data_IF_151895696906
#
_entry.id   IF_151895696906
#
_cell.length_a   1.000
_cell.length_b   1.000
_cell.length_c   1.000
_cell.angle_alpha   90.00
_cell.angle_beta   90.00
_cell.angle_gamma   90.00
#
_symmetry.space_group_name_H-M   'P 1'
#
loop_
_entity.id
_entity.type
_entity.pdbx_description
1 polymer ?
#
# COMPACT_ATOMS: atom_id res chain seq x y z
N UNK A 1 16.70 28.54 -13.36
CA UNK A 1 15.10 28.95 -12.22
C UNK A 1 14.25 27.80 -12.81
N UNK A 2 14.44 26.60 -11.84
CA UNK A 2 12.85 26.49 -12.40
C UNK A 2 12.02 26.31 -12.35
N UNK A 3 10.67 26.67 -12.85
CA UNK A 3 9.14 27.16 -12.77
C UNK A 3 8.46 25.87 -11.78
N UNK A 4 7.96 26.34 -11.12
CA UNK A 4 6.51 25.14 -10.33
C UNK A 4 5.50 25.06 -11.77
N UNK A 5 5.58 23.98 -11.81
CA UNK A 5 4.62 22.99 -12.47
C UNK A 5 2.89 23.35 -12.18
N UNK A 6 2.10 23.99 -13.22
CA UNK A 6 0.93 24.24 -13.07
C UNK A 6 0.14 22.44 -13.25
N UNK A 7 -0.16 22.21 -12.68
CA UNK A 7 -1.12 20.56 -12.47
C UNK A 7 -2.07 20.45 -13.97
N UNK A 8 -2.41 21.50 -13.70
CA UNK A 8 -3.76 21.33 -15.12
C UNK A 8 -3.10 20.92 -16.27
N UNK A 9 -1.92 21.65 -16.34
CA UNK A 9 -1.09 20.99 -17.88
C UNK A 9 -0.89 19.81 -17.93
N UNK A 10 -0.84 19.03 -16.86
CA UNK A 10 -0.61 17.35 -16.99
C UNK A 10 -1.96 16.94 -17.40
N UNK A 11 -2.27 15.11 -17.72
CA UNK A 11 -3.28 14.57 -17.34
C UNK A 11 -2.78 13.57 -15.89
N UNK A 12 -4.45 13.48 -15.39
CA UNK A 12 -4.24 12.70 -14.01
C UNK A 12 -3.59 11.21 -14.92
N UNK A 13 -3.45 10.78 -14.08
CA UNK A 13 -2.19 9.28 -13.66
C UNK A 13 -2.91 8.21 -12.90
N UNK A 14 -2.82 8.64 -11.77
CA UNK A 14 -3.16 7.73 -10.50
C UNK A 14 -2.78 8.52 -9.26
N UNK A 15 -4.05 8.09 -8.43
CA UNK A 15 -3.80 8.54 -7.00
C UNK A 15 -3.89 7.60 -5.59
N UNK A 16 -2.59 7.73 -4.92
CA UNK A 16 -2.61 6.62 -3.71
C UNK A 16 -2.97 7.02 -2.75
N UNK A 17 -3.68 6.40 -2.23
CA UNK A 17 -4.45 7.16 -0.50
C UNK A 17 -2.81 6.59 0.61
N UNK A 18 -2.92 7.27 1.57
CA UNK A 18 -1.74 6.64 2.85
C UNK A 18 -0.19 6.34 2.24
N UNK A 19 0.49 7.15 1.30
CA UNK A 19 1.80 6.83 0.65
C UNK A 19 2.85 6.57 1.69
N UNK A 20 3.11 5.91 1.03
CA UNK A 20 5.17 5.66 1.40
C UNK A 20 5.89 7.16 1.29
N UNK A 21 6.17 7.23 2.07
CA UNK A 21 7.38 8.34 2.01
C UNK A 21 8.73 7.92 3.06
N UNK A 22 9.68 7.82 2.28
CA UNK A 22 10.84 7.18 2.84
C UNK A 22 11.00 5.59 3.40
N UNK A 23 10.38 4.79 2.73
CA UNK A 23 9.60 3.41 3.86
C UNK A 23 8.76 3.57 5.04
N UNK A 24 7.84 4.70 5.36
CA UNK A 24 7.14 4.74 6.24
C UNK A 24 5.82 5.22 5.24
N UNK A 25 4.60 4.60 5.83
CA UNK A 25 3.50 4.61 5.58
C UNK A 25 2.71 5.61 6.09
N UNK A 26 2.41 6.75 5.71
CA UNK A 26 1.41 8.16 6.63
C UNK A 26 0.43 8.12 6.38
N UNK A 27 -0.47 7.56 7.08
CA UNK A 27 -2.25 7.48 7.03
C UNK A 27 -2.62 8.91 7.10
N UNK A 28 -3.82 9.25 5.73
CA UNK A 28 -3.98 10.65 5.29
C UNK A 28 -3.21 11.09 5.00
N UNK A 29 -2.21 10.64 3.86
CA UNK A 29 -1.46 11.42 2.78
C UNK A 29 -1.85 10.84 1.85
N UNK A 30 -2.63 11.42 1.36
CA UNK A 30 -2.62 11.19 0.03
C UNK A 30 -1.58 11.90 -1.67
N UNK A 31 -0.83 10.98 -2.31
CA UNK A 31 -1.28 11.33 -3.56
C UNK A 31 -1.07 11.36 -4.83
N UNK A 32 -1.56 12.60 -5.68
CA UNK A 32 -1.97 12.48 -7.00
C UNK A 32 -0.51 12.73 -7.63
N UNK A 33 -0.80 11.75 -8.77
CA UNK A 33 0.42 11.93 -10.03
C UNK A 33 -0.38 11.86 -11.13
N UNK A 34 0.54 12.87 -11.82
CA UNK A 34 0.17 13.58 -13.12
C UNK A 34 0.98 13.11 -13.87
N UNK A 35 1.02 12.98 -15.31
CA UNK A 35 2.27 13.12 -16.39
C UNK A 35 1.76 13.58 -17.77
N UNK A 36 2.52 14.31 -18.17
CA UNK A 36 2.84 15.22 -20.09
C UNK A 36 3.52 14.95 -20.81
N UNK A 37 3.63 14.36 -21.48
CA UNK A 37 4.65 13.95 -22.71
C UNK A 37 5.49 15.52 -22.79
N UNK A 38 6.71 15.32 -23.18
CA UNK A 38 7.91 16.49 -22.86
C UNK A 38 8.98 16.11 -24.05
N UNK A 39 9.36 16.33 -25.12
CA UNK A 39 9.82 15.58 -26.02
C UNK A 39 9.82 14.15 -25.96
N UNK A 40 11.03 13.60 -26.03
CA UNK A 40 11.15 11.97 -25.96
C UNK A 40 11.14 11.55 -24.26
N UNK A 41 10.48 12.48 -23.37
CA UNK A 41 10.75 12.02 -22.21
C UNK A 41 9.14 12.54 -21.53
N UNK A 42 8.96 11.67 -20.62
CA UNK A 42 7.01 12.04 -19.80
C UNK A 42 7.41 12.69 -18.07
N UNK A 43 7.08 13.80 -18.44
CA UNK A 43 7.35 14.47 -17.51
C UNK A 43 6.34 14.33 -16.04
N UNK A 44 6.86 14.06 -15.03
CA UNK A 44 5.57 13.72 -13.83
C UNK A 44 5.90 14.57 -12.73
N UNK A 45 4.52 14.69 -11.88
CA UNK A 45 4.37 15.71 -10.79
C UNK A 45 3.55 15.16 -10.03
N UNK A 46 4.10 14.45 -8.89
CA UNK A 46 2.92 14.33 -7.06
C UNK A 46 2.36 15.50 -6.57
N UNK A 47 1.21 15.91 -6.19
CA UNK A 47 0.69 16.64 -5.34
C UNK A 47 0.16 16.00 -4.46
N UNK A 48 1.15 16.30 -3.30
CA UNK A 48 0.64 15.58 -1.92
C UNK A 48 0.02 16.15 -0.97
N UNK A 49 -1.14 15.60 -0.40
CA UNK A 49 -2.20 15.74 0.45
C UNK A 49 -2.64 15.24 2.09
N UNK A 50 -2.30 16.17 2.76
CA UNK A 50 -2.29 15.25 4.13
C UNK A 50 -3.54 16.08 4.73
N UNK A 51 -4.74 14.78 5.19
CA UNK A 51 -6.29 15.01 5.42
C UNK A 51 -7.16 15.96 4.55
N UNK A 52 -6.92 16.02 3.22
CA UNK A 52 -6.91 17.24 2.01
C UNK A 52 -6.53 18.56 1.97
N UNK A 53 -5.21 18.51 2.66
CA UNK A 53 -4.82 19.99 2.30
C UNK A 53 -3.37 20.13 2.45
N UNK A 54 -2.93 20.33 0.64
CA UNK A 54 -1.92 20.62 0.20
C UNK A 54 -0.69 20.54 0.92
N UNK A 55 0.65 20.15 0.70
CA UNK A 55 1.39 19.85 1.62
C UNK A 55 2.84 19.99 0.97
N UNK A 56 3.17 19.12 -0.14
CA UNK A 56 4.26 19.51 -0.92
C UNK A 56 3.96 18.91 -2.39
N UNK A 57 4.81 19.53 -3.32
CA UNK A 57 4.85 19.21 -4.92
C UNK A 57 6.20 18.97 -5.31
N UNK A 58 6.22 17.43 -5.52
CA UNK A 58 7.52 17.19 -6.32
C UNK A 58 7.54 16.44 -7.52
N UNK A 59 8.68 16.89 -8.57
CA UNK A 59 8.11 16.96 -10.21
C UNK A 59 9.56 16.53 -10.45
N UNK A 60 9.58 15.71 -12.20
CA UNK A 60 10.59 14.87 -12.44
C UNK A 60 10.46 14.17 -13.85
N UNK A 61 11.15 13.29 -14.10
CA UNK A 61 10.76 12.46 -15.33
C UNK A 61 10.75 11.32 -15.15
N UNK A 62 9.71 10.11 -15.55
CA UNK A 62 9.85 8.93 -15.67
C UNK A 62 10.77 8.58 -15.76
N UNK A 63 11.38 7.22 -14.80
CA UNK A 63 12.75 6.76 -15.00
C UNK A 63 13.72 7.08 -13.99
N UNK A 64 13.43 8.97 -13.67
CA UNK A 64 14.48 9.10 -12.82
C UNK A 64 14.71 8.09 -11.07
N UNK A 65 15.15 8.00 -10.84
CA UNK A 65 15.43 7.25 -9.53
C UNK A 65 14.77 8.30 -8.48
N UNK A 66 14.97 9.22 -8.05
CA UNK A 66 14.85 10.54 -7.27
C UNK A 66 13.73 11.57 -7.84
N UNK A 67 12.96 12.17 -7.13
CA UNK A 67 12.09 13.55 -7.72
C UNK A 67 13.28 14.72 -7.80
N UNK A 68 13.57 15.34 -9.23
CA UNK A 68 14.03 16.32 -9.32
C UNK A 68 14.23 17.56 -8.77
N UNK A 69 12.81 17.78 -8.62
CA UNK A 69 12.60 19.50 -7.74
C UNK A 69 10.80 18.45 -6.74
N UNK A 70 11.26 19.91 -5.53
CA UNK A 70 10.19 19.84 -4.52
C UNK A 70 10.11 21.12 -4.18
N UNK A 71 8.69 21.65 -4.02
CA UNK A 71 8.05 22.99 -3.15
C UNK A 71 7.34 22.96 -2.38
N UNK A 72 7.02 23.37 -1.33
CA UNK A 72 6.03 23.27 -0.08
C UNK A 72 5.05 24.32 -0.17
N UNK A 73 3.82 23.55 -0.01
CA UNK A 73 2.56 24.93 0.47
C UNK A 73 3.02 25.31 1.75
N UNK A 74 3.22 26.62 1.93
CA UNK A 74 2.91 27.90 2.92
C UNK A 74 1.96 28.17 2.97
N UNK A 75 1.36 29.47 4.07
CA UNK A 75 0.45 30.32 3.85
C UNK A 75 0.06 30.81 2.76
N UNK A 76 1.44 31.74 2.48
CA UNK A 76 1.77 33.01 1.25
C UNK A 76 1.14 32.16 -0.18
N UNK A 77 1.19 30.84 0.12
CA UNK A 77 1.26 30.20 -1.18
C UNK A 77 2.46 28.85 -1.62
N UNK A 78 2.92 28.45 -2.70
CA UNK A 78 3.63 27.17 -2.76
C UNK A 78 5.12 28.16 -2.62
N UNK A 79 6.31 27.51 -1.80
CA UNK A 79 7.82 27.94 -2.06
C UNK A 79 8.61 27.73 -3.33
N UNK A 80 9.54 28.59 -3.06
CA UNK A 80 10.42 28.10 -4.21
C UNK A 80 11.11 26.93 -4.56
N UNK A 81 11.00 26.02 -5.38
CA UNK A 81 11.60 24.89 -5.64
C UNK A 81 12.59 24.92 -5.54
N UNK A 82 13.29 23.65 -4.79
CA UNK A 82 13.92 23.52 -4.42
C UNK A 82 15.08 21.74 -5.07
N UNK A 83 15.83 21.44 -5.17
CA UNK A 83 16.35 20.44 -6.19
C UNK A 83 16.21 19.24 -4.89
N UNK A 84 15.90 17.99 -5.37
CA UNK A 84 15.80 16.68 -4.70
C UNK A 84 14.33 16.11 -4.11
N UNK A 85 14.60 15.24 -3.32
CA UNK A 85 13.59 14.85 -2.79
C UNK A 85 12.67 15.64 -1.87
N UNK A 86 11.43 15.85 -1.34
CA UNK A 86 11.06 16.13 0.31
C UNK A 86 11.94 16.03 1.06
N UNK A 87 12.18 17.04 1.85
CA UNK A 87 13.15 16.97 3.09
C UNK A 87 12.33 16.53 4.16
N UNK A 88 12.15 15.05 4.10
CA UNK A 88 12.14 14.76 5.81
C UNK A 88 12.70 14.09 6.75
N UNK A 89 12.05 14.36 7.98
CA UNK A 89 13.18 13.46 8.99
C UNK A 89 12.25 13.04 10.01
N UNK A 90 12.48 11.54 10.39
CA UNK A 90 11.75 10.47 11.19
C UNK A 90 12.59 10.85 12.42
N UNK A 91 11.13 11.07 13.32
CA UNK A 91 11.24 10.75 14.94
C UNK A 91 10.48 10.13 15.79
N UNK A 92 10.54 9.28 16.52
CA UNK A 92 9.80 8.13 17.16
C UNK A 92 8.01 8.35 16.77
N UNK A 93 8.20 7.63 15.73
CA UNK A 93 6.62 7.41 14.96
C UNK A 93 6.17 8.11 14.57
N UNK A 94 7.03 9.49 14.25
CA UNK A 94 6.34 10.84 13.55
C UNK A 94 7.27 10.44 12.16
N UNK A 95 6.84 11.43 10.92
CA UNK A 95 7.86 11.97 10.01
C UNK A 95 7.71 13.40 9.99
N UNK A 96 8.68 14.03 9.98
CA UNK A 96 8.47 15.65 9.98
C UNK A 96 9.08 15.80 8.70
N UNK A 97 8.09 16.71 8.13
CA UNK A 97 8.29 17.26 6.74
C UNK A 97 9.02 18.93 6.75
N UNK A 98 9.93 19.15 6.46
CA UNK A 98 10.64 20.63 7.04
C UNK A 98 10.42 21.39 5.61
N UNK A 99 9.36 22.64 5.65
CA UNK A 99 9.03 23.14 4.66
C UNK A 99 10.11 24.17 4.24
N UNK A 100 11.34 24.54 5.14
CA UNK A 100 11.93 25.64 5.49
C UNK A 100 11.44 26.75 6.31
N UNK A 101 9.99 26.89 6.47
CA UNK A 101 9.96 27.84 7.49
C UNK A 101 8.88 26.97 8.34
N UNK A 102 8.40 25.77 8.26
CA UNK A 102 7.72 25.01 9.52
C UNK A 102 8.11 23.90 9.33
N UNK A 103 7.88 23.02 10.37
CA UNK A 103 7.73 21.53 10.41
C UNK A 103 6.25 21.03 10.70
N UNK A 104 6.04 19.75 9.75
CA UNK A 104 4.74 19.78 9.84
C UNK A 104 4.84 17.78 10.63
N UNK A 105 4.56 17.56 11.59
CA UNK A 105 4.60 16.14 12.44
C UNK A 105 3.53 15.40 11.78
N UNK A 106 3.76 14.04 11.24
CA UNK A 106 2.48 13.56 9.96
C UNK A 106 3.17 11.80 10.91
N UNK A 107 2.04 11.38 11.55
CA UNK A 107 2.23 10.38 12.34
C UNK A 107 2.24 9.23 11.24
N UNK A 108 3.39 8.53 11.77
CA UNK A 108 3.47 7.22 10.73
C UNK A 108 2.90 5.91 11.29
N UNK A 109 2.57 4.72 10.63
CA UNK A 109 2.40 3.78 10.65
C UNK A 109 3.99 3.00 10.66
N UNK A 110 4.26 1.72 11.54
CA UNK A 110 4.92 0.96 11.19
C UNK A 110 4.77 0.72 9.78
N UNK A 111 5.85 0.36 9.05
CA UNK A 111 5.18 -0.54 7.62
C UNK A 111 4.79 -1.73 7.84
N UNK A 112 4.02 -2.05 7.50
CA UNK A 112 3.40 -3.19 7.64
C UNK A 112 3.86 -4.02 6.73
N UNK A 113 4.92 -5.44 6.46
CA UNK A 113 5.24 -6.33 5.38
C UNK A 113 4.21 -6.24 4.40
N UNK A 114 3.32 -6.23 4.49
CA UNK A 114 2.76 -6.41 3.27
C UNK A 114 2.69 -4.76 1.81
N UNK A 115 3.05 -3.89 2.71
CA UNK A 115 2.80 -2.71 2.24
C UNK A 115 3.60 -2.49 0.55
N UNK A 116 5.31 -3.48 1.29
CA UNK A 116 6.06 -3.39 0.38
C UNK A 116 5.43 -3.74 -0.89
N UNK A 117 5.61 -2.64 -2.22
CA UNK A 117 5.50 -2.92 -3.30
C UNK A 117 6.50 -4.03 -3.81
N UNK A 118 5.86 -5.33 -4.48
CA UNK A 118 6.44 -6.44 -5.11
C UNK A 118 8.07 -5.81 -5.49
N UNK A 119 9.12 -5.55 -5.49
CA UNK A 119 10.22 -5.37 -6.00
C UNK A 119 10.47 -6.79 -6.15
N UNK A 120 10.68 -7.68 -6.97
CA UNK A 120 10.85 -9.04 -7.29
C UNK A 120 10.69 -9.86 -6.45
N UNK A 121 9.49 -10.23 -6.92
CA UNK A 121 9.00 -11.55 -5.92
C UNK A 121 9.73 -12.42 -7.40
N UNK A 122 11.04 -12.96 -7.27
CA UNK A 122 12.01 -13.49 -8.13
C UNK A 122 12.96 -13.96 -7.35
N UNK A 123 12.93 -14.99 -5.88
CA UNK A 123 14.06 -15.78 -5.91
C UNK A 123 14.07 -16.82 -4.46
N UNK A 124 12.67 -17.55 -5.11
CA UNK A 124 13.00 -19.28 -3.64
C UNK A 124 14.36 -19.84 -4.40
N UNK A 125 14.98 -20.55 -3.97
CA UNK A 125 15.76 -21.49 -3.69
C UNK A 125 15.02 -22.28 -3.16
N UNK A 126 14.62 -23.19 -3.72
CA UNK A 126 13.39 -24.71 -3.78
C UNK A 126 14.26 -25.58 -2.35
N UNK A 127 14.33 -26.05 -1.64
CA UNK A 127 14.97 -27.26 -0.72
C UNK A 127 15.18 -28.46 -2.00
N UNK A 128 16.47 -28.65 -2.68
CA UNK A 128 16.95 -30.12 -2.95
C UNK A 128 17.44 -30.60 -1.67
N UNK A 129 16.43 -31.73 -1.72
CA UNK A 129 16.86 -32.98 -0.78
C UNK A 129 15.77 -34.48 -0.25
N UNK A 130 15.32 -34.49 -1.34
CA UNK A 130 14.95 -36.39 -1.71
C UNK A 130 15.46 -36.64 0.36
N UNK A 131 14.20 -37.54 0.69
CA UNK A 131 15.00 -38.64 0.99
C UNK A 131 13.10 -39.26 0.99
N UNK A 132 12.99 -40.39 0.33
CA UNK A 132 12.27 -41.87 -0.37
C UNK A 132 11.08 -41.96 0.62
N UNK A 133 10.04 -42.99 0.31
CA UNK A 133 9.47 -43.95 0.73
C UNK A 133 7.89 -43.82 0.62
N UNK A 134 7.97 -44.79 -0.79
CA UNK A 134 6.67 -45.07 -1.19
C UNK A 134 6.14 -45.77 -0.68
N UNK A 135 4.60 -46.00 -0.49
CA UNK A 135 3.84 -46.80 -0.40
C UNK A 135 2.58 -46.79 -0.78
N UNK A 136 1.69 -47.20 -2.05
CA UNK A 136 0.57 -46.63 -2.63
C UNK A 136 -0.72 -47.74 -2.20
N UNK A 137 -1.76 -46.97 -2.15
CA UNK A 137 -2.78 -47.99 -2.38
C UNK A 137 -4.17 -47.72 -2.96
N UNK A 138 -4.83 -47.26 -3.96
CA UNK A 138 -6.15 -46.53 -4.14
C UNK A 138 -7.29 -47.41 -3.87
N UNK A 139 -8.31 -46.64 -2.85
CA UNK A 139 -9.58 -47.38 -3.27
C UNK A 139 -10.46 -46.66 -3.67
N UNK A 140 -11.19 -46.91 -4.53
CA UNK A 140 -13.06 -46.26 -5.26
C UNK A 140 -14.00 -46.74 -4.59
N UNK A 141 -15.19 -46.32 -4.79
CA UNK A 141 -16.71 -47.00 -5.12
C UNK A 141 -17.00 -47.34 -3.50
N UNK A 142 -18.14 -46.99 -3.09
CA UNK A 142 -19.86 -46.73 -3.94
C UNK A 142 -21.00 -46.62 -3.19
N UNK A 143 -22.29 -46.16 -3.43
CA UNK A 143 -22.87 -45.66 -1.98
C UNK A 143 -23.77 -46.94 -1.91
N UNK A 144 -24.75 -46.21 -0.62
CA UNK A 144 -26.13 -46.89 -0.02
C UNK A 144 -26.88 -46.27 1.05
N UNK A 145 -27.57 -45.87 1.20
CA UNK A 145 -28.63 -45.38 2.18
C UNK A 145 -29.46 -47.02 1.76
N UNK A 146 -30.69 -47.31 2.97
CA UNK A 146 -31.43 -46.26 3.49
C UNK A 146 -31.90 -46.79 4.83
N UNK A 147 -33.10 -46.04 5.87
CA UNK A 147 -33.94 -46.41 6.17
C UNK A 147 -33.51 -46.57 7.62
N UNK A 148 -34.38 -45.96 9.07
CA UNK A 148 -35.84 -45.78 9.28
C UNK A 148 -35.77 -44.99 10.16
N UNK A 149 -37.27 -44.34 10.03
CA UNK A 149 -38.40 -43.55 10.86
C UNK A 149 -39.02 -44.89 11.51
N UNK A 150 -39.24 -44.90 13.01
CA UNK A 150 -40.34 -44.89 13.46
C UNK A 150 -40.48 -44.90 15.14
N UNK A 151 -41.11 -43.94 15.70
CA UNK A 151 -42.98 -44.17 15.98
C UNK A 151 -42.43 -44.71 17.61
N UNK A 152 -43.21 -43.91 18.57
CA UNK A 152 -43.61 -44.16 20.03
C UNK A 152 -44.62 -45.18 19.56
N UNK A 153 -44.68 -46.34 21.15
CA UNK A 153 -45.82 -46.42 22.03
C UNK A 153 -45.04 -47.15 22.97
N UNK A 154 -45.82 -47.23 24.31
CA UNK A 154 -45.65 -47.80 25.69
C UNK A 154 -45.51 -49.43 26.30
N UNK A 155 -45.41 -49.65 27.01
CA UNK A 155 -45.85 -50.55 27.88
C UNK A 155 -44.64 -50.93 29.47
N UNK A 156 -45.82 -50.52 30.26
CA UNK A 156 -45.00 -51.53 31.82
C UNK A 156 -44.94 -50.71 33.22
N UNK A 157 -46.52 -50.58 33.69
CA UNK A 157 -47.08 -51.30 34.81
C UNK A 157 -45.74 -51.84 36.10
N UNK A 158 -46.02 -51.60 36.93
CA UNK A 158 -47.35 -51.56 37.75
C UNK A 158 -47.14 -51.06 39.71
N UNK A 159 -47.95 -49.84 40.23
CA UNK A 159 -48.49 -50.65 41.62
C UNK A 159 -47.82 -51.06 42.84
N UNK A 160 -48.51 -51.33 43.79
CA UNK A 160 -49.28 -49.94 44.47
C UNK A 160 -49.15 -49.78 46.25
N UNK A 161 -49.34 -48.84 46.76
CA UNK A 161 -49.32 -48.86 48.30
C UNK A 161 -49.64 -47.55 49.15
#
# INVERSE_FOLDING_TARGET
MTVLPRVADYRPHRTVPDIDLEGHVVPGLTGEFFRRPDGDRVATVGLYRYRGAELFMAWGFVGEAHCRWTAYRGEDGWTAPHEGCPRVRREAGTLLVDTGRARIALPVQAASPEAAWPEHADARPGPAGSDVGAVALTAVHDGSHPAVSGSLCATGAGLPG
#
